data_IF_761342565784
#
_entry.id   IF_761342565784
#
_cell.length_a   1.000
_cell.length_b   1.000
_cell.length_c   1.000
_cell.angle_alpha   90.00
_cell.angle_beta   90.00
_cell.angle_gamma   90.00
#
_symmetry.space_group_name_H-M   'P 1'
#
loop_
_entity.id
_entity.type
_entity.pdbx_description
1 polymer ?
#
# COMPACT_ATOMS: atom_id res chain seq x y z
N UNK A 1 -89.04 -124.13 -132.08
CA UNK A 1 -89.84 -123.49 -131.62
C UNK A 1 -89.39 -122.91 -130.23
N UNK A 2 -90.04 -124.01 -129.34
CA UNK A 2 -90.24 -124.20 -127.99
C UNK A 2 -88.70 -123.54 -127.18
N UNK A 3 -87.52 -124.32 -127.62
CA UNK A 3 -86.49 -124.11 -127.17
C UNK A 3 -85.88 -122.82 -127.08
N UNK A 4 -85.94 -122.46 -128.56
CA UNK A 4 -85.87 -120.72 -128.88
C UNK A 4 -86.27 -119.54 -128.20
N UNK A 5 -87.18 -119.97 -127.71
CA UNK A 5 -87.73 -118.94 -126.77
C UNK A 5 -87.73 -118.99 -125.75
N UNK A 6 -86.77 -120.33 -124.81
CA UNK A 6 -86.27 -120.10 -123.57
C UNK A 6 -84.87 -119.77 -123.40
N UNK A 7 -83.85 -120.08 -124.53
CA UNK A 7 -82.93 -119.90 -124.46
C UNK A 7 -82.78 -118.25 -125.05
N UNK A 8 -83.64 -117.29 -125.49
CA UNK A 8 -83.69 -115.76 -125.90
C UNK A 8 -84.42 -115.27 -124.41
N UNK A 9 -85.23 -116.03 -123.53
CA UNK A 9 -85.56 -115.90 -122.25
C UNK A 9 -84.27 -115.11 -121.48
N UNK A 10 -83.71 -116.81 -121.31
CA UNK A 10 -82.37 -116.37 -120.79
C UNK A 10 -81.33 -115.83 -121.31
N UNK A 11 -80.97 -115.49 -122.22
CA UNK A 11 -80.21 -114.57 -122.89
C UNK A 11 -80.71 -113.12 -122.78
N UNK A 12 -81.72 -112.64 -122.25
CA UNK A 12 -82.38 -111.56 -121.94
C UNK A 12 -81.82 -111.72 -120.10
N UNK A 13 -82.45 -112.77 -119.31
CA UNK A 13 -81.75 -112.62 -118.00
C UNK A 13 -80.50 -112.30 -117.83
N UNK A 14 -80.04 -113.26 -118.23
CA UNK A 14 -78.29 -113.33 -118.58
C UNK A 14 -77.72 -111.59 -118.77
N UNK A 15 -78.38 -110.97 -120.14
CA UNK A 15 -78.26 -109.55 -120.02
C UNK A 15 -78.08 -108.70 -118.98
N UNK A 16 -79.56 -109.06 -118.36
CA UNK A 16 -80.03 -107.90 -117.35
C UNK A 16 -79.34 -108.40 -116.24
N UNK A 17 -78.44 -109.43 -115.75
CA UNK A 17 -77.85 -109.85 -114.88
C UNK A 17 -76.06 -109.27 -115.06
N UNK A 18 -76.00 -109.20 -115.89
CA UNK A 18 -74.94 -108.45 -116.72
C UNK A 18 -74.84 -106.98 -116.86
N UNK A 19 -76.06 -106.60 -117.22
CA UNK A 19 -75.81 -104.94 -116.78
C UNK A 19 -76.81 -104.57 -115.39
N UNK A 20 -77.08 -105.68 -114.94
CA UNK A 20 -76.87 -105.27 -113.31
C UNK A 20 -75.80 -105.28 -112.72
N UNK A 21 -74.84 -106.26 -112.65
CA UNK A 21 -73.61 -106.73 -112.46
C UNK A 21 -73.06 -105.21 -112.88
N UNK A 22 -73.37 -105.25 -114.61
CA UNK A 22 -71.97 -103.54 -114.57
C UNK A 22 -72.32 -102.79 -114.27
N UNK A 23 -73.42 -102.42 -113.56
CA UNK A 23 -73.93 -100.95 -113.14
C UNK A 23 -73.57 -101.35 -111.62
N UNK A 24 -73.63 -102.25 -111.03
CA UNK A 24 -73.40 -102.90 -109.57
C UNK A 24 -71.68 -102.35 -109.37
N UNK A 25 -71.02 -102.82 -110.31
CA UNK A 25 -69.82 -102.87 -110.98
C UNK A 25 -68.95 -101.13 -110.86
N UNK A 26 -69.40 -100.13 -111.76
CA UNK A 26 -69.69 -99.00 -111.97
C UNK A 26 -70.03 -97.97 -110.85
N UNK A 27 -71.00 -98.54 -109.94
CA UNK A 27 -71.12 -98.00 -108.79
C UNK A 27 -69.90 -98.03 -107.78
N UNK A 28 -69.61 -99.54 -107.66
CA UNK A 28 -68.42 -99.79 -106.58
C UNK A 28 -67.26 -98.93 -107.42
N UNK A 29 -67.01 -99.18 -108.53
CA UNK A 29 -66.04 -98.57 -108.84
C UNK A 29 -65.68 -96.52 -108.93
N UNK A 30 -66.97 -96.03 -108.85
CA UNK A 30 -67.09 -94.46 -108.73
C UNK A 30 -67.26 -94.31 -107.48
N UNK A 31 -67.84 -95.00 -105.90
CA UNK A 31 -67.50 -94.94 -104.68
C UNK A 31 -65.89 -95.28 -104.43
N UNK A 32 -65.11 -96.23 -104.99
CA UNK A 32 -63.47 -96.65 -104.81
C UNK A 32 -62.97 -95.27 -105.41
N UNK A 33 -63.23 -94.53 -106.57
CA UNK A 33 -62.59 -93.40 -107.10
C UNK A 33 -62.87 -92.49 -105.95
N UNK A 34 -64.13 -92.25 -105.29
CA UNK A 34 -65.02 -91.26 -104.35
C UNK A 34 -63.91 -91.35 -103.14
N UNK A 35 -63.65 -92.49 -102.82
CA UNK A 35 -62.56 -92.76 -101.49
C UNK A 35 -61.31 -92.78 -101.78
N UNK A 36 -60.41 -92.99 -103.30
CA UNK A 36 -59.40 -92.47 -103.52
C UNK A 36 -59.27 -90.92 -103.71
N UNK A 37 -60.19 -90.13 -103.90
CA UNK A 37 -60.11 -88.79 -104.11
C UNK A 37 -60.23 -88.30 -102.96
N UNK A 38 -61.57 -88.76 -101.64
CA UNK A 38 -61.37 -88.33 -100.63
C UNK A 38 -59.91 -88.56 -99.91
N UNK A 39 -59.70 -89.65 -99.77
CA UNK A 39 -58.09 -90.14 -99.23
C UNK A 39 -56.68 -89.73 -99.40
N UNK A 40 -56.68 -89.14 -100.84
CA UNK A 40 -56.18 -88.09 -101.27
C UNK A 40 -56.05 -86.57 -100.68
N UNK A 41 -56.91 -86.10 -100.40
CA UNK A 41 -57.21 -84.76 -99.89
C UNK A 41 -57.04 -84.77 -98.91
N UNK A 42 -57.60 -85.57 -98.13
CA UNK A 42 -57.54 -86.03 -96.65
C UNK A 42 -55.55 -86.36 -95.96
N UNK A 43 -54.91 -87.07 -96.97
CA UNK A 43 -53.34 -87.01 -96.98
C UNK A 43 -52.62 -85.73 -97.46
N UNK A 44 -53.05 -84.60 -98.49
CA UNK A 44 -52.57 -83.32 -98.24
C UNK A 44 -52.99 -82.88 -97.05
N UNK A 45 -54.45 -82.44 -96.95
CA UNK A 45 -54.59 -81.48 -95.44
C UNK A 45 -53.68 -82.53 -94.24
N UNK A 46 -53.35 -83.85 -94.07
CA UNK A 46 -52.82 -84.12 -93.04
C UNK A 46 -51.14 -83.67 -92.94
N UNK A 47 -51.10 -83.37 -94.11
CA UNK A 47 -48.93 -82.79 -95.22
C UNK A 47 -49.17 -81.47 -95.00
N UNK A 48 -50.39 -80.81 -95.17
CA UNK A 48 -50.22 -79.20 -94.94
C UNK A 48 -50.49 -78.71 -92.92
N UNK A 49 -51.11 -79.59 -92.27
CA UNK A 49 -51.18 -79.71 -91.22
C UNK A 49 -49.99 -80.08 -90.45
N UNK A 50 -49.38 -81.01 -90.99
CA UNK A 50 -47.72 -81.12 -90.14
C UNK A 50 -46.87 -80.21 -90.62
N UNK A 51 -46.68 -79.52 -91.81
CA UNK A 51 -46.59 -78.43 -91.76
C UNK A 51 -46.66 -76.93 -91.24
N UNK A 52 -47.67 -76.73 -90.87
CA UNK A 52 -48.22 -75.48 -90.16
C UNK A 52 -47.45 -76.26 -88.25
N UNK A 53 -47.65 -77.63 -87.87
CA UNK A 53 -47.37 -77.59 -86.83
C UNK A 53 -45.50 -77.35 -86.90
N UNK A 54 -44.89 -77.78 -87.87
CA UNK A 54 -43.67 -77.73 -88.03
C UNK A 54 -43.30 -76.23 -88.02
N UNK A 55 -43.40 -75.12 -88.47
CA UNK A 55 -43.15 -73.84 -88.46
C UNK A 55 -43.70 -73.60 -87.21
N UNK A 56 -44.87 -73.54 -86.58
CA UNK A 56 -45.28 -73.47 -84.99
C UNK A 56 -44.43 -73.63 -84.23
N UNK A 57 -43.60 -74.94 -84.04
CA UNK A 57 -42.82 -75.32 -83.16
C UNK A 57 -41.37 -74.84 -84.19
N UNK A 58 -41.10 -74.34 -84.83
CA UNK A 58 -39.30 -73.51 -84.95
C UNK A 58 -39.72 -72.00 -84.60
N UNK A 59 -41.15 -71.66 -84.84
CA UNK A 59 -41.40 -69.95 -84.34
C UNK A 59 -41.70 -70.12 -82.63
N UNK A 60 -41.77 -71.10 -81.78
CA UNK A 60 -42.05 -71.25 -80.54
C UNK A 60 -40.54 -71.74 -80.27
N UNK A 61 -39.89 -72.66 -81.07
CA UNK A 61 -38.28 -72.72 -80.21
C UNK A 61 -37.38 -71.35 -80.43
N UNK A 62 -37.75 -70.15 -81.39
CA UNK A 62 -37.09 -69.56 -81.40
C UNK A 62 -37.40 -67.88 -80.38
N UNK A 63 -38.91 -67.76 -80.21
CA UNK A 63 -39.29 -67.32 -78.84
C UNK A 63 -38.80 -67.56 -78.08
N UNK A 64 -38.62 -68.89 -77.71
CA UNK A 64 -38.23 -69.86 -76.20
C UNK A 64 -36.50 -69.39 -76.03
N UNK A 65 -35.93 -69.30 -77.03
CA UNK A 65 -34.31 -68.31 -77.45
C UNK A 65 -34.40 -67.16 -76.69
N UNK A 66 -35.30 -66.27 -77.89
CA UNK A 66 -35.57 -65.00 -77.43
C UNK A 66 -35.91 -64.53 -76.24
N UNK A 67 -36.47 -65.33 -75.41
CA UNK A 67 -37.11 -65.18 -74.07
C UNK A 67 -36.21 -65.47 -73.04
N UNK A 68 -35.25 -66.68 -73.39
CA UNK A 68 -34.51 -67.27 -72.47
C UNK A 68 -33.02 -65.93 -72.43
N UNK A 69 -32.70 -65.25 -73.70
CA UNK A 69 -31.66 -64.56 -73.66
C UNK A 69 -31.92 -62.97 -72.77
N UNK A 70 -33.30 -62.96 -73.13
CA UNK A 70 -33.81 -61.23 -72.72
C UNK A 70 -33.74 -61.40 -70.74
N UNK A 71 -34.29 -62.88 -70.45
CA UNK A 71 -33.95 -62.86 -69.26
C UNK A 71 -32.65 -62.82 -68.91
N UNK A 72 -31.62 -63.35 -69.40
CA UNK A 72 -30.26 -63.38 -69.05
C UNK A 72 -29.88 -62.19 -69.16
N UNK A 73 -30.22 -61.19 -70.13
CA UNK A 73 -29.61 -59.84 -70.20
C UNK A 73 -30.63 -59.15 -68.80
N UNK A 74 -31.45 -59.34 -68.67
CA UNK A 74 -31.75 -58.71 -67.55
C UNK A 74 -32.12 -58.97 -66.09
N UNK A 75 -31.39 -60.61 -66.15
CA UNK A 75 -30.53 -60.85 -64.83
C UNK A 75 -29.22 -60.04 -64.43
N UNK A 76 -28.17 -59.87 -65.50
CA UNK A 76 -27.48 -59.38 -66.17
C UNK A 76 -27.36 -58.03 -65.25
N UNK A 77 -28.09 -56.99 -66.21
CA UNK A 77 -28.46 -55.66 -66.01
C UNK A 77 -29.15 -55.72 -64.09
N UNK A 78 -29.62 -56.38 -63.36
CA UNK A 78 -29.91 -56.50 -62.20
C UNK A 78 -29.41 -56.30 -61.40
N UNK A 79 -27.97 -57.35 -61.71
CA UNK A 79 -26.77 -57.38 -60.86
C UNK A 79 -25.82 -56.55 -60.94
N UNK A 80 -25.75 -55.59 -62.57
CA UNK A 80 -25.10 -54.34 -62.47
C UNK A 80 -25.49 -53.06 -61.58
N UNK A 81 -26.72 -53.21 -61.24
CA UNK A 81 -27.45 -52.11 -60.59
C UNK A 81 -27.60 -52.22 -59.52
N UNK A 82 -27.44 -53.50 -59.39
CA UNK A 82 -27.05 -53.83 -57.79
C UNK A 82 -25.98 -53.52 -57.06
N UNK A 83 -24.77 -54.18 -58.11
CA UNK A 83 -23.76 -53.37 -57.85
C UNK A 83 -23.05 -51.91 -57.89
N UNK A 84 -23.45 -51.32 -58.67
CA UNK A 84 -23.84 -50.03 -58.58
C UNK A 84 -23.90 -49.23 -57.35
N UNK A 85 -25.25 -49.53 -56.94
CA UNK A 85 -26.13 -49.72 -56.10
C UNK A 85 -25.14 -49.75 -54.70
N UNK A 86 -24.35 -50.79 -54.70
CA UNK A 86 -23.51 -50.89 -53.68
C UNK A 86 -22.40 -49.72 -53.58
N UNK A 87 -22.01 -50.01 -55.08
CA UNK A 87 -20.69 -48.55 -54.77
C UNK A 87 -20.59 -47.27 -54.68
N UNK A 88 -22.34 -46.88 -54.73
CA UNK A 88 -22.67 -45.12 -54.39
C UNK A 88 -23.35 -45.41 -52.97
N UNK A 89 -23.95 -46.39 -51.99
CA UNK A 89 -23.56 -46.69 -50.86
C UNK A 89 -22.16 -46.63 -49.96
N UNK A 90 -21.09 -47.02 -50.95
CA UNK A 90 -19.97 -46.93 -50.17
C UNK A 90 -18.96 -45.65 -50.12
N UNK A 91 -19.48 -44.93 -51.85
CA UNK A 91 -18.78 -44.16 -51.77
C UNK A 91 -19.42 -42.83 -51.00
N UNK A 92 -20.80 -42.83 -50.42
CA UNK A 92 -21.71 -41.83 -49.34
C UNK A 92 -21.02 -42.10 -47.80
N UNK A 93 -20.81 -43.64 -47.55
CA UNK A 93 -20.16 -43.83 -46.22
C UNK A 93 -18.40 -43.53 -46.52
N UNK A 94 -17.71 -43.30 -47.47
CA UNK A 94 -16.47 -42.56 -47.39
C UNK A 94 -16.06 -40.91 -47.09
N UNK A 95 -17.43 -40.41 -48.05
CA UNK A 95 -17.90 -39.41 -48.28
C UNK A 95 -18.44 -38.83 -46.79
N UNK A 96 -19.02 -39.58 -45.51
CA UNK A 96 -19.35 -39.02 -44.57
C UNK A 96 -17.82 -39.02 -43.46
N UNK A 97 -17.33 -40.42 -43.89
CA UNK A 97 -15.95 -40.33 -43.00
C UNK A 97 -15.20 -38.80 -43.06
N UNK A 98 -14.82 -38.91 -44.25
CA UNK A 98 -14.22 -37.32 -44.94
C UNK A 98 -14.44 -36.27 -43.82
N UNK A 99 -15.73 -36.28 -43.81
CA UNK A 99 -16.36 -34.91 -43.44
C UNK A 99 -16.26 -35.00 -41.55
N UNK A 100 -16.18 -36.29 -41.09
CA UNK A 100 -16.20 -36.22 -39.35
C UNK A 100 -14.47 -36.25 -39.33
N UNK A 101 -13.61 -36.85 -40.21
CA UNK A 101 -12.11 -36.46 -40.14
C UNK A 101 -11.69 -35.25 -40.04
N UNK A 102 -12.65 -34.55 -41.07
CA UNK A 102 -12.51 -33.00 -41.22
C UNK A 102 -12.55 -32.06 -40.17
N UNK A 103 -13.96 -32.70 -39.67
CA UNK A 103 -14.66 -32.24 -38.44
C UNK A 103 -13.49 -31.86 -37.38
N UNK A 104 -13.08 -33.06 -36.81
CA UNK A 104 -12.13 -33.27 -35.81
C UNK A 104 -10.79 -33.00 -36.10
N UNK A 105 -10.10 -32.70 -37.47
CA UNK A 105 -8.77 -31.93 -37.50
C UNK A 105 -9.06 -30.23 -37.54
N UNK A 106 -10.48 -29.91 -37.53
CA UNK A 106 -10.99 -28.47 -37.56
C UNK A 106 -11.45 -27.81 -35.58
N UNK A 107 -11.62 -29.28 -34.81
CA UNK A 107 -11.22 -29.19 -33.23
C UNK A 107 -10.24 -29.48 -32.67
N UNK A 108 -9.32 -30.29 -33.23
CA UNK A 108 -7.57 -29.83 -33.02
C UNK A 108 -6.83 -28.87 -33.48
N UNK A 109 -7.54 -28.15 -34.82
CA UNK A 109 -6.73 -26.83 -35.11
C UNK A 109 -7.06 -26.51 -34.08
N UNK A 110 -8.29 -25.52 -34.01
CA UNK A 110 -8.73 -24.38 -32.84
C UNK A 110 -8.03 -25.21 -31.10
N UNK A 111 -7.77 -25.91 -30.90
CA UNK A 111 -7.30 -26.09 -29.47
C UNK A 111 -5.47 -26.11 -29.67
N UNK A 112 -5.15 -26.58 -30.51
CA UNK A 112 -3.67 -26.15 -30.96
C UNK A 112 -3.45 -24.43 -30.76
N UNK A 113 -4.51 -23.72 -31.49
CA UNK A 113 -4.74 -21.91 -31.42
C UNK A 113 -5.03 -21.49 -30.52
N UNK A 114 -5.66 -22.10 -29.56
CA UNK A 114 -5.79 -21.83 -28.12
C UNK A 114 -4.48 -22.12 -27.05
N UNK A 115 -4.37 -22.57 -27.27
CA UNK A 115 -2.83 -23.43 -26.49
C UNK A 115 -1.60 -22.45 -26.62
N UNK A 116 -1.69 -21.90 -28.14
CA UNK A 116 -0.83 -20.92 -28.51
C UNK A 116 -1.15 -19.51 -27.79
N UNK A 117 -2.45 -19.52 -28.04
CA UNK A 117 -2.63 -18.07 -27.03
C UNK A 117 -2.10 -18.14 -25.75
N UNK A 118 -2.88 -18.88 -25.19
CA UNK A 118 -2.42 -19.34 -23.77
C UNK A 118 -0.81 -19.17 -23.25
N UNK A 119 -0.03 -19.80 -24.01
CA UNK A 119 1.23 -20.27 -24.19
C UNK A 119 1.99 -18.41 -23.68
N UNK A 120 1.53 -17.59 -25.26
CA UNK A 120 1.93 -16.66 -25.51
C UNK A 120 1.67 -15.43 -24.45
N UNK A 121 0.67 -15.67 -23.46
CA UNK A 121 0.31 -14.96 -22.88
C UNK A 121 1.17 -14.78 -21.51
N UNK A 122 1.41 -16.37 -21.12
CA UNK A 122 2.19 -17.17 -20.09
C UNK A 122 3.11 -16.53 -20.36
N UNK A 123 4.15 -16.92 -21.41
CA UNK A 123 5.37 -15.61 -21.72
C UNK A 123 5.69 -14.56 -21.49
N UNK A 124 4.20 -13.44 -21.90
CA UNK A 124 4.17 -12.27 -21.66
C UNK A 124 4.36 -12.03 -20.32
N UNK A 125 3.58 -12.49 -19.31
CA UNK A 125 3.11 -12.83 -17.71
C UNK A 125 4.79 -12.72 -17.39
N UNK A 126 5.22 -13.92 -17.45
CA UNK A 126 6.68 -14.77 -16.85
C UNK A 126 7.71 -13.56 -17.61
N UNK A 127 7.47 -12.65 -18.38
CA UNK A 127 8.52 -11.45 -18.78
C UNK A 127 8.65 -10.03 -18.09
N UNK A 128 7.20 -9.99 -17.67
CA UNK A 128 6.65 -8.91 -16.98
C UNK A 128 6.82 -9.24 -15.19
N UNK A 129 6.75 -10.10 -14.79
CA UNK A 129 7.59 -11.07 -13.86
C UNK A 129 9.06 -10.50 -13.98
N UNK A 130 9.85 -11.34 -14.48
CA UNK A 130 11.01 -10.92 -14.49
C UNK A 130 11.99 -9.29 -14.44
N UNK A 131 10.49 -8.76 -14.84
CA UNK A 131 10.87 -7.06 -14.78
C UNK A 131 10.83 -6.73 -13.78
N UNK A 132 9.79 -7.56 -13.16
CA UNK A 132 8.95 -6.91 -11.56
C UNK A 132 10.56 -6.99 -10.81
N UNK A 133 10.90 -7.83 -10.97
CA UNK A 133 11.69 -9.00 -10.14
C UNK A 133 13.29 -8.10 -10.42
N UNK A 134 13.53 -7.57 -11.58
CA UNK A 134 14.90 -6.99 -11.92
C UNK A 134 14.64 -5.22 -11.33
N UNK A 135 13.46 -4.88 -11.32
CA UNK A 135 13.38 -3.58 -10.76
C UNK A 135 13.64 -3.85 -9.13
N UNK A 136 12.81 -4.64 -8.58
CA UNK A 136 12.91 -4.60 -6.92
C UNK A 136 14.37 -5.54 -6.41
N UNK A 137 14.89 -5.75 -7.38
CA UNK A 137 16.46 -5.94 -6.94
C UNK A 137 17.25 -4.64 -6.55
N UNK A 138 16.99 -3.86 -7.83
CA UNK A 138 18.12 -2.54 -8.34
C UNK A 138 17.15 -1.98 -7.06
N UNK A 139 16.32 -1.47 -6.74
CA UNK A 139 15.43 -1.01 -5.49
C UNK A 139 15.98 -1.64 -4.58
N UNK A 140 16.43 -2.80 -4.22
CA UNK A 140 17.13 -4.07 -2.52
C UNK A 140 18.56 -3.42 -3.11
N UNK A 141 18.96 -3.29 -3.78
CA UNK A 141 20.81 -2.66 -4.12
C UNK A 141 20.89 -1.30 -3.17
N UNK A 142 19.90 -0.29 -4.63
CA UNK A 142 20.06 1.24 -3.98
C UNK A 142 20.11 1.16 -2.03
N UNK A 143 18.66 0.66 -1.69
CA UNK A 143 18.59 -0.05 -0.33
C UNK A 143 19.76 0.21 0.13
N UNK A 144 20.72 -1.00 -0.10
CA UNK A 144 21.85 -1.62 0.89
C UNK A 144 22.93 -0.50 0.51
N UNK A 145 23.16 -0.16 -0.38
CA UNK A 145 24.45 1.29 -0.70
C UNK A 145 23.92 2.12 0.13
N UNK A 146 22.43 2.40 0.71
CA UNK A 146 22.40 3.67 1.76
C UNK A 146 22.46 2.83 2.91
N UNK A 147 21.89 1.89 3.34
CA UNK A 147 22.47 1.69 4.45
C UNK A 147 24.08 1.65 4.87
N UNK A 148 25.07 1.28 3.91
CA UNK A 148 26.19 0.83 3.64
C UNK A 148 26.66 2.61 4.10
N UNK A 149 25.94 3.76 2.88
CA UNK A 149 26.87 4.88 3.13
C UNK A 149 26.23 5.46 4.65
N UNK A 150 24.57 4.96 4.85
CA UNK A 150 24.48 5.79 6.70
C UNK A 150 25.29 4.83 8.02
N UNK A 151 25.67 3.85 7.57
CA UNK A 151 26.41 2.73 8.71
C UNK A 151 28.15 3.75 8.89
N UNK A 152 28.54 3.79 7.51
CA UNK A 152 29.68 4.21 7.32
C UNK A 152 29.88 5.56 7.98
N UNK A 153 29.17 6.90 7.37
CA UNK A 153 28.85 8.01 8.00
C UNK A 153 28.31 8.07 9.64
N UNK A 154 27.45 7.04 10.01
CA UNK A 154 27.54 6.68 11.64
C UNK A 154 28.69 6.24 12.49
N UNK A 155 29.31 5.42 11.49
CA UNK A 155 30.95 4.96 12.56
C UNK A 155 32.17 6.37 12.62
N UNK A 156 31.95 7.38 11.45
CA UNK A 156 32.58 8.49 11.52
C UNK A 156 32.40 9.48 12.18
N UNK A 157 31.28 9.61 12.53
CA UNK A 157 30.79 10.25 13.28
C UNK A 157 31.03 9.96 15.04
N UNK A 158 30.70 8.65 15.28
CA UNK A 158 31.07 7.81 16.62
C UNK A 158 32.76 7.94 17.22
N UNK A 159 33.05 8.14 16.07
CA UNK A 159 34.80 7.83 16.33
C UNK A 159 35.03 9.33 16.33
N UNK A 160 34.39 10.35 15.92
CA UNK A 160 34.49 11.49 16.03
C UNK A 160 33.93 12.03 17.41
N UNK A 161 33.09 11.82 17.90
CA UNK A 161 32.16 11.97 19.30
C UNK A 161 33.17 11.59 20.21
N UNK A 162 34.00 9.89 20.16
CA UNK A 162 34.59 9.71 21.03
C UNK A 162 35.99 10.22 21.39
N UNK A 163 36.64 11.44 20.27
CA UNK A 163 37.89 12.05 19.98
C UNK A 163 37.44 13.45 20.96
N UNK A 164 36.06 14.00 20.99
CA UNK A 164 35.39 14.97 21.39
C UNK A 164 35.39 14.85 23.08
N UNK A 165 35.26 13.55 23.31
CA UNK A 165 34.66 12.97 24.47
C UNK A 165 35.92 13.33 25.53
N UNK A 166 37.25 12.41 24.88
CA UNK A 166 38.71 12.85 24.88
C UNK A 166 39.31 13.64 25.15
N UNK A 167 39.04 14.82 24.35
CA UNK A 167 39.34 16.18 24.51
C UNK A 167 38.29 16.88 25.46
N UNK A 168 37.73 16.89 25.58
CA UNK A 168 36.85 17.03 27.10
C UNK A 168 37.11 16.35 28.32
N UNK A 169 37.14 15.53 28.57
CA UNK A 169 38.46 15.04 29.67
C UNK A 169 39.75 15.44 30.27
N UNK A 170 40.36 15.47 28.68
CA UNK A 170 41.45 16.29 29.30
C UNK A 170 41.38 17.84 29.89
N UNK A 171 40.75 18.74 28.63
CA UNK A 171 40.39 20.04 28.89
C UNK A 171 39.94 19.76 30.88
N UNK A 172 38.63 18.72 31.36
CA UNK A 172 38.43 19.42 32.15
C UNK A 172 39.96 18.93 33.40
N UNK A 173 40.60 18.17 33.19
CA UNK A 173 41.68 17.59 33.97
C UNK A 173 42.55 18.78 33.81
N UNK A 174 42.85 19.51 32.70
CA UNK A 174 43.66 21.04 32.82
C UNK A 174 42.67 21.81 33.60
N UNK A 175 41.92 22.27 33.36
CA UNK A 175 40.65 23.10 34.11
C UNK A 175 40.96 22.88 35.77
N UNK A 176 40.71 21.58 35.96
CA UNK A 176 40.95 21.26 37.36
C UNK A 176 42.18 21.31 38.30
N UNK A 177 43.33 21.07 37.55
CA UNK A 177 44.62 21.41 37.62
C UNK A 177 44.85 23.17 38.33
N UNK A 178 44.63 23.46 37.09
CA UNK A 178 44.58 25.36 37.35
C UNK A 178 43.96 25.96 38.62
N UNK A 179 42.72 25.26 38.70
CA UNK A 179 42.08 25.22 39.77
C UNK A 179 42.67 25.25 41.35
N UNK A 180 43.58 24.01 41.19
CA UNK A 180 44.15 23.42 42.13
C UNK A 180 45.68 24.43 42.64
N UNK A 181 46.51 24.84 41.16
CA UNK A 181 47.31 25.65 41.34
C UNK A 181 46.96 27.28 41.74
N UNK A 182 45.87 27.72 41.11
CA UNK A 182 45.38 28.91 41.61
C UNK A 182 44.63 29.01 42.96
N UNK A 183 44.38 27.26 43.60
CA UNK A 183 44.00 27.57 45.49
C UNK A 183 45.49 27.66 46.10
N UNK A 184 46.13 26.64 45.64
CA UNK A 184 47.93 26.84 46.27
C UNK A 184 48.32 28.69 46.46
N UNK A 185 48.28 29.06 45.39
CA UNK A 185 49.11 30.60 45.10
C UNK A 185 47.98 31.34 45.73
N UNK A 186 46.70 31.26 45.96
CA UNK A 186 45.73 31.86 46.98
C UNK A 186 45.99 31.97 48.68
N UNK A 187 46.30 30.53 48.86
CA UNK A 187 46.82 29.95 50.21
C UNK A 187 48.23 30.49 50.39
N UNK A 188 49.10 30.22 49.84
CA UNK A 188 50.36 30.76 50.00
C UNK A 188 50.74 32.62 49.84
N UNK A 189 49.85 33.74 49.64
CA UNK A 189 49.65 34.83 49.12
C UNK A 189 48.87 35.28 50.79
N UNK A 190 47.92 34.43 51.20
CA UNK A 190 47.83 34.73 52.08
C UNK A 190 48.35 34.42 53.73
N UNK A 191 49.57 33.52 53.24
CA UNK A 191 50.32 33.42 54.40
C UNK A 191 51.53 34.53 54.80
N UNK A 192 51.98 34.51 53.23
CA UNK A 192 53.23 35.77 53.03
C UNK A 192 52.21 37.28 53.48
N UNK A 193 50.82 37.31 53.22
CA UNK A 193 50.71 38.71 53.92
C UNK A 193 50.01 38.36 55.48
N UNK A 194 49.85 37.28 55.88
CA UNK A 194 49.88 37.08 57.15
C UNK A 194 51.37 37.12 58.12
N UNK A 195 52.43 36.89 57.47
CA UNK A 195 53.83 36.92 57.89
C UNK A 195 53.83 38.66 57.83
N UNK A 196 53.80 39.44 57.02
CA UNK A 196 54.07 40.79 56.88
C UNK A 196 53.22 41.73 57.64
N UNK A 197 51.92 40.75 58.24
CA UNK A 197 51.28 41.55 59.11
C UNK A 197 51.70 41.35 60.52
N UNK A 198 52.28 40.41 60.70
CA UNK A 198 53.17 39.99 61.83
C UNK A 198 54.54 41.07 62.08
N UNK A 199 55.48 40.66 60.96
CA UNK A 199 56.39 41.92 61.28
C UNK A 199 56.09 43.57 61.25
N UNK A 200 55.21 43.76 60.23
CA UNK A 200 54.69 44.92 60.59
C UNK A 200 54.22 45.53 62.12
N UNK A 201 52.97 44.24 62.61
CA UNK A 201 53.45 44.74 64.07
C UNK A 201 54.24 44.63 64.95
N UNK A 202 55.15 43.92 64.92
CA UNK A 202 56.54 43.38 65.33
C UNK A 202 57.10 44.44 65.55
N UNK A 203 57.16 45.24 64.31
CA UNK A 203 58.00 46.43 64.54
C UNK A 203 57.29 48.00 64.58
N UNK A 204 56.23 47.84 64.74
CA UNK A 204 54.82 49.00 64.97
C UNK A 204 55.38 48.77 66.97
N UNK A 205 55.07 47.39 67.38
CA UNK A 205 55.58 47.10 68.78
C UNK A 205 57.06 47.27 69.15
N UNK A 206 58.27 47.46 68.35
CA UNK A 206 59.54 48.12 68.90
C UNK A 206 59.05 49.40 68.75
N UNK A 207 58.60 50.16 67.45
CA UNK A 207 59.10 51.28 67.33
C UNK A 207 57.99 52.36 68.64
N UNK A 208 56.83 51.93 69.17
CA UNK A 208 56.19 52.15 70.42
C UNK A 208 57.10 52.05 71.62
N UNK A 209 57.49 51.05 71.81
CA UNK A 209 59.12 50.81 72.96
C UNK A 209 59.86 51.79 72.78
N UNK A 210 60.32 52.06 71.35
CA UNK A 210 61.43 52.76 71.47
C UNK A 210 61.09 54.68 71.92
N UNK A 211 59.62 54.93 71.29
CA UNK A 211 59.18 55.80 71.30
C UNK A 211 58.32 56.36 72.82
N UNK A 212 58.39 55.24 73.50
CA UNK A 212 58.42 55.58 75.17
C UNK A 212 59.34 55.21 75.75
N UNK A 213 60.23 54.58 75.29
CA UNK A 213 61.98 55.03 76.13
C UNK A 213 62.11 56.21 75.79
N UNK A 214 61.91 57.34 74.50
CA UNK A 214 62.56 58.32 74.27
C UNK A 214 61.87 59.36 74.69
N UNK A 215 60.47 58.99 75.13
CA UNK A 215 59.69 60.18 75.94
C UNK A 215 59.96 60.12 77.43
N UNK A 216 60.06 58.94 77.95
CA UNK A 216 60.87 58.56 79.37
C UNK A 216 62.25 59.52 79.23
N UNK A 217 63.32 59.33 78.45
CA UNK A 217 64.71 59.88 78.67
C UNK A 217 64.09 61.59 78.41
N UNK A 218 63.13 62.19 77.43
CA UNK A 218 63.00 63.41 77.44
C UNK A 218 62.41 63.96 78.42
N UNK A 219 61.27 63.11 79.51
CA UNK A 219 60.92 63.72 80.54
C UNK A 219 61.82 63.73 81.13
N UNK A 220 63.33 62.62 81.83
CA UNK A 220 64.00 63.01 82.45
C UNK A 220 65.07 63.41 82.15
N UNK A 221 65.44 63.95 81.15
CA UNK A 221 66.08 65.19 80.98
C UNK A 221 65.19 66.83 80.85
N UNK A 222 64.38 67.04 81.35
CA UNK A 222 63.54 67.98 81.33
C UNK A 222 63.32 68.21 83.15
N UNK A 223 63.33 66.85 84.21
CA UNK A 223 63.65 66.90 85.14
C UNK A 223 64.99 67.68 85.81
N UNK A 224 65.96 66.87 84.90
CA UNK A 224 67.26 67.46 85.48
C UNK A 224 67.66 68.54 85.03
N UNK A 225 67.18 68.98 83.63
CA UNK A 225 67.29 70.74 83.68
C UNK A 225 66.34 71.68 84.49
N UNK A 226 65.51 70.98 85.01
CA UNK A 226 64.44 71.80 86.03
C UNK A 226 65.66 71.72 87.33
N UNK A 227 66.16 71.02 87.27
CA UNK A 227 66.72 70.65 89.04
C UNK A 227 68.17 71.56 89.09
N UNK A 228 68.52 71.46 87.43
CA UNK A 228 69.77 72.08 87.42
C UNK A 228 69.37 73.75 87.63
N UNK A 229 68.31 74.42 86.66
CA UNK A 229 67.43 75.41 87.06
C UNK A 229 67.24 75.90 88.50
N UNK A 230 66.64 74.77 89.47
CA UNK A 230 66.56 75.14 90.66
C UNK A 230 67.81 75.08 91.59
N UNK A 231 68.35 74.56 91.27
CA UNK A 231 70.26 74.61 92.03
C UNK A 231 71.07 75.68 91.80
N UNK A 232 70.73 76.29 89.86
CA UNK A 232 71.40 77.74 89.44
C UNK A 232 70.73 78.66 90.19
N UNK A 233 69.25 78.70 90.51
CA UNK A 233 68.63 79.69 91.40
C UNK A 233 69.00 79.80 93.10
N UNK A 234 69.00 78.18 93.58
CA UNK A 234 69.74 78.39 94.98
C UNK A 234 70.98 78.82 94.94
N UNK A 235 71.75 78.26 93.76
CA UNK A 235 73.49 79.28 94.15
C UNK A 235 73.41 80.01 93.87
N UNK A 236 72.65 81.06 93.14
CA UNK A 236 72.39 82.41 93.28
C UNK A 236 71.97 82.95 93.78
N UNK A 237 71.21 82.33 94.71
CA UNK A 237 70.54 82.98 96.09
C UNK A 237 71.85 82.95 97.10
N UNK A 238 72.52 82.01 96.92
CA UNK A 238 73.60 81.52 98.17
C UNK A 238 74.74 82.45 97.22
N UNK A 239 75.31 82.65 96.56
CA UNK A 239 75.96 83.79 95.90
C UNK A 239 75.34 85.07 96.43
N UNK A 240 74.11 85.33 96.37
CA UNK A 240 73.63 86.70 97.45
C UNK A 240 73.70 87.18 98.32
N UNK A 241 73.65 85.81 99.26
CA UNK A 241 73.51 85.85 100.65
C UNK A 241 75.42 85.74 101.05
N UNK A 242 76.13 84.94 100.17
CA UNK A 242 77.98 85.37 100.53
C UNK A 242 78.23 86.46 100.02
N UNK A 243 77.67 86.89 98.66
CA UNK A 243 77.81 88.98 98.42
C UNK A 243 77.26 89.78 99.85
N UNK A 244 76.29 89.43 100.62
CA UNK A 244 75.61 90.26 101.13
C UNK A 244 76.51 89.79 102.60
N UNK A 245 77.31 88.97 102.82
CA UNK A 245 77.96 88.73 104.04
C UNK A 245 79.32 89.35 103.46
N UNK A 246 80.20 89.19 102.49
CA UNK A 246 81.21 90.06 101.92
C UNK A 246 80.86 91.60 102.24
N UNK A 247 79.36 91.49 101.94
CA UNK A 247 79.26 93.84 101.63
C UNK A 247 78.94 93.73 103.99
N UNK A 248 79.01 92.54 104.54
CA UNK A 248 78.91 93.09 106.09
C UNK A 248 80.52 92.70 106.38
N UNK A 249 81.15 91.94 106.01
CA UNK A 249 82.83 91.84 106.26
C UNK A 249 84.04 93.45 105.54
N UNK A 250 83.00 93.87 104.55
CA UNK A 250 83.35 95.10 103.93
C UNK A 250 82.63 96.05 104.69
N UNK A 251 81.56 95.85 105.20
CA UNK A 251 81.05 97.14 106.48
C UNK A 251 81.80 96.88 107.73
N UNK A 252 82.41 95.96 107.81
CA UNK A 252 83.50 95.49 109.32
C UNK A 252 84.71 96.31 109.19
N UNK A 253 85.46 96.32 107.65
CA UNK A 253 86.26 97.11 107.11
C UNK A 253 86.06 98.58 107.10
N UNK A 254 85.02 98.71 106.61
CA UNK A 254 84.31 100.23 106.22
C UNK A 254 83.16 100.62 107.70
N UNK A 255 84.30 100.93 108.52
CA UNK A 255 84.06 101.92 109.96
C UNK A 255 84.62 103.16 109.42
N UNK A 256 85.58 103.75 108.40
CA UNK A 256 85.93 104.50 108.00
C UNK A 256 85.11 104.76 106.86
N UNK A 257 84.99 105.87 106.45
CA UNK A 257 83.85 106.91 104.96
C UNK A 257 82.67 106.40 104.71
N UNK A 258 82.26 107.24 105.29
CA UNK A 258 80.39 107.69 104.31
C UNK A 258 79.82 106.41 103.74
N UNK A 259 78.49 106.08 104.36
CA UNK A 259 77.29 106.18 104.21
C UNK A 259 76.42 106.93 103.41
N UNK A 260 75.40 107.52 102.29
CA UNK A 260 75.17 106.25 102.11
C UNK A 260 74.21 106.00 101.01
N UNK A 261 74.14 105.56 99.79
CA UNK A 261 72.97 106.06 98.48
C UNK A 261 71.88 104.95 98.96
N UNK A 262 70.88 105.12 97.68
CA UNK A 262 69.85 104.22 97.56
C UNK A 262 68.11 104.71 97.46
N UNK A 263 67.80 104.27 95.80
CA UNK A 263 66.17 103.94 96.12
C UNK A 263 66.34 103.41 94.55
N UNK A 264 65.30 102.27 94.12
CA UNK A 264 64.26 101.67 94.37
C UNK A 264 63.10 102.83 93.46
N UNK A 265 62.51 102.10 92.92
CA UNK A 265 62.20 100.80 92.48
C UNK A 265 61.51 100.71 90.83
N UNK A 266 60.26 100.33 90.93
CA UNK A 266 59.40 98.90 91.39
C UNK A 266 58.33 98.83 89.93
N UNK A 267 57.76 97.59 90.03
CA UNK A 267 57.48 96.09 90.66
C UNK A 267 57.57 94.98 89.58
N UNK A 268 57.84 93.78 90.25
CA UNK A 268 55.93 92.64 90.80
C UNK A 268 54.82 92.90 89.60
N UNK A 269 53.93 92.50 88.93
CA UNK A 269 53.17 90.93 89.99
C UNK A 269 52.38 90.54 89.39
N UNK A 270 51.04 89.72 89.74
CA UNK A 270 51.26 88.68 90.86
C UNK A 270 50.71 87.51 89.97
N UNK A 271 50.26 86.48 91.12
CA UNK A 271 49.16 85.28 90.70
C UNK A 271 47.91 85.69 90.76
N UNK A 272 47.17 84.66 90.38
CA UNK A 272 46.55 83.10 91.22
C UNK A 272 44.97 82.43 90.32
N UNK A 273 44.72 81.93 90.47
CA UNK A 273 43.86 80.57 90.37
C UNK A 273 43.32 80.84 88.82
N UNK A 274 42.32 79.77 88.21
CA UNK A 274 41.54 78.65 89.16
C UNK A 274 40.45 78.02 88.68
N UNK A 275 39.52 76.87 88.44
CA UNK A 275 39.02 76.20 88.77
C UNK A 275 37.63 76.85 86.96
N UNK A 276 38.01 75.53 86.13
CA UNK A 276 36.41 75.06 85.96
C UNK A 276 35.76 75.35 84.89
N UNK A 277 34.54 74.76 84.19
CA UNK A 277 34.55 73.29 83.76
C UNK A 277 33.59 72.76 82.44
N UNK A 278 34.06 72.24 81.48
CA UNK A 278 33.03 71.38 80.89
C UNK A 278 32.49 72.08 79.94
N UNK A 279 31.56 71.58 78.31
CA UNK A 279 31.82 70.37 78.19
C UNK A 279 31.89 69.68 76.83
N UNK A 280 32.07 68.77 76.34
CA UNK A 280 31.88 67.95 75.01
C UNK A 280 31.30 68.45 73.96
N UNK A 281 31.64 68.35 73.03
CA UNK A 281 31.27 68.54 71.57
C UNK A 281 31.86 66.97 70.97
N UNK A 282 31.13 66.47 70.47
CA UNK A 282 31.55 66.29 69.14
C UNK A 282 31.19 66.34 67.64
N UNK A 283 31.62 66.26 66.78
CA UNK A 283 31.44 66.97 65.26
C UNK A 283 31.25 65.76 64.25
N UNK A 284 30.31 65.65 63.45
CA UNK A 284 29.36 65.40 61.85
C UNK A 284 29.81 64.40 61.44
N UNK A 285 29.05 64.04 60.41
CA UNK A 285 29.61 63.19 58.78
C UNK A 285 29.55 61.98 59.09
N UNK A 286 28.34 61.42 58.56
CA UNK A 286 28.50 60.76 57.13
C UNK A 286 26.80 61.20 56.25
N UNK A 287 27.37 60.95 55.08
CA UNK A 287 26.24 60.93 53.32
C UNK A 287 26.47 59.85 53.24
N UNK A 288 24.54 59.67 52.47
CA UNK A 288 24.26 58.14 52.12
C UNK A 288 23.38 58.94 51.07
N UNK A 289 24.01 58.41 49.69
CA UNK A 289 23.25 58.92 48.37
C UNK A 289 23.21 58.22 47.25
N UNK A 290 22.82 58.43 46.30
CA UNK A 290 22.68 57.19 44.83
C UNK A 290 21.39 56.30 45.14
N UNK A 291 20.79 55.53 43.49
CA UNK A 291 20.24 56.25 42.21
C UNK A 291 20.12 54.86 41.48
N UNK A 292 19.02 55.64 40.62
CA UNK A 292 18.52 54.44 39.93
C UNK A 292 18.68 53.10 39.67
N UNK A 293 18.41 52.24 38.50
CA UNK A 293 17.21 52.57 37.49
C UNK A 293 17.16 51.20 36.28
N UNK A 294 15.62 50.66 35.77
CA UNK A 294 15.45 49.83 34.62
C UNK A 294 15.50 48.26 35.33
N UNK A 295 15.38 47.47 34.40
CA UNK A 295 14.50 47.37 32.98
C UNK A 295 13.43 46.20 33.33
N UNK A 296 12.19 45.59 32.91
CA UNK A 296 11.48 46.38 31.29
C UNK A 296 11.65 45.22 29.77
N UNK A 297 10.93 44.38 29.94
CA UNK A 297 9.84 43.60 29.25
C UNK A 297 8.60 43.83 29.37
N UNK A 298 7.42 43.68 28.21
CA UNK A 298 7.23 43.34 26.39
C UNK A 298 7.22 41.72 26.09
N UNK A 299 5.83 41.34 25.67
CA UNK A 299 5.83 41.63 24.68
C UNK A 299 4.05 40.65 24.22
N UNK A 300 3.13 40.97 23.52
CA UNK A 300 2.44 41.71 22.72
C UNK A 300 1.31 41.41 21.76
N UNK A 301 0.52 41.84 21.19
CA UNK A 301 -0.43 41.46 20.01
C UNK A 301 -1.35 40.35 20.45
N UNK A 302 -2.55 40.06 20.71
CA UNK A 302 -4.13 41.08 19.44
C UNK A 302 -4.79 40.07 17.96
N UNK A 303 -5.79 40.48 18.09
CA UNK A 303 -6.93 40.47 17.13
C UNK A 303 -8.12 39.41 16.98
N UNK A 304 -8.90 40.10 16.48
CA UNK A 304 -10.54 39.48 16.49
C UNK A 304 -10.96 39.32 14.70
N UNK A 305 -11.60 38.72 14.70
CA UNK A 305 -12.16 38.68 13.36
C UNK A 305 -13.76 38.73 13.11
N UNK A 306 -14.47 39.43 11.81
CA UNK A 306 -15.44 39.53 12.15
C UNK A 306 -16.86 39.10 10.72
N UNK A 307 -18.14 39.53 10.90
CA UNK A 307 -18.92 39.39 9.78
C UNK A 307 -19.02 37.96 9.02
N UNK A 308 -20.65 38.15 8.73
CA UNK A 308 -21.01 37.05 7.57
C UNK A 308 -22.21 36.29 7.41
N UNK A 309 -23.22 37.55 7.12
CA UNK A 309 -24.48 37.17 6.85
C UNK A 309 -25.26 37.72 5.21
N UNK A 310 -25.67 36.72 5.05
CA UNK A 310 -27.19 36.92 4.02
C UNK A 310 -27.23 37.48 2.67
N UNK A 311 -27.77 37.14 1.47
CA UNK A 311 -29.03 37.89 1.26
C UNK A 311 -29.58 36.75 0.51
N UNK A 312 -30.60 36.60 0.67
CA UNK A 312 -32.11 36.25 -0.03
C UNK A 312 -32.17 36.54 -1.21
N UNK A 313 -32.80 36.77 -2.87
CA UNK A 313 -34.27 36.99 -3.38
C UNK A 313 -34.41 36.33 -4.40
N UNK A 314 -35.52 35.72 -4.76
CA UNK A 314 -36.58 36.12 -5.81
C UNK A 314 -36.54 37.19 -6.39
N UNK A 315 -36.42 37.84 -8.07
CA UNK A 315 -37.56 38.28 -8.65
C UNK A 315 -38.07 38.39 -9.47
N UNK A 316 -39.01 38.90 -10.23
CA UNK A 316 -40.18 38.98 -10.91
C UNK A 316 -39.97 39.57 -12.69
N UNK A 317 -40.73 39.08 -13.13
CA UNK A 317 -40.66 40.28 -14.86
C UNK A 317 -42.26 40.63 -14.55
N UNK A 318 -41.78 42.67 -14.65
CA UNK A 318 -43.02 43.37 -15.20
C UNK A 318 -42.91 43.16 -16.97
N UNK A 319 -44.22 43.64 -17.14
CA UNK A 319 -44.66 43.26 -18.88
C UNK A 319 -44.47 45.04 -19.54
N UNK A 320 -44.52 44.89 -21.12
CA UNK A 320 -45.00 45.44 -22.11
C UNK A 320 -44.11 47.14 -22.99
N UNK A 321 -44.13 47.23 -23.93
CA UNK A 321 -44.65 48.25 -24.45
C UNK A 321 -43.17 48.79 -25.36
N UNK A 322 -42.11 48.42 -25.89
CA UNK A 322 -41.77 49.39 -27.47
C UNK A 322 -40.94 47.98 -28.15
N UNK A 323 -41.14 48.03 -29.46
CA UNK A 323 -40.44 46.92 -30.26
C UNK A 323 -39.24 47.13 -30.22
N UNK A 324 -38.64 48.69 -30.43
CA UNK A 324 -36.80 48.92 -30.36
C UNK A 324 -36.42 48.68 -28.79
N UNK A 325 -37.08 48.97 -28.16
CA UNK A 325 -36.52 48.78 -26.36
C UNK A 325 -36.58 47.47 -26.25
N UNK A 326 -37.60 46.61 -26.68
CA UNK A 326 -37.79 45.00 -26.17
C UNK A 326 -36.76 44.58 -26.99
N UNK A 327 -36.65 44.75 -28.69
CA UNK A 327 -35.06 44.12 -28.98
C UNK A 327 -34.07 43.90 -28.24
N UNK A 328 -33.46 45.11 -27.95
CA UNK A 328 -32.44 45.55 -27.22
C UNK A 328 -32.14 44.37 -25.92
N UNK A 329 -33.43 44.72 -25.42
CA UNK A 329 -33.45 43.86 -23.67
C UNK A 329 -33.37 42.31 -24.24
N UNK A 330 -34.23 41.99 -25.39
CA UNK A 330 -34.26 40.62 -25.39
C UNK A 330 -32.45 39.93 -26.17
N UNK A 331 -31.80 41.01 -26.87
CA UNK A 331 -30.07 40.87 -27.03
C UNK A 331 -29.74 41.05 -25.56
N UNK A 332 -30.04 41.84 -24.73
CA UNK A 332 -28.98 41.97 -23.25
C UNK A 332 -29.65 40.98 -22.61
N UNK A 333 -31.06 40.20 -22.42
CA UNK A 333 -31.31 38.74 -21.72
C UNK A 333 -30.72 37.71 -22.48
N UNK A 334 -30.27 37.64 -23.63
CA UNK A 334 -29.69 36.72 -24.09
C UNK A 334 -28.35 36.75 -23.79
N UNK A 335 -27.28 37.86 -23.91
CA UNK A 335 -25.89 37.86 -23.30
C UNK A 335 -26.09 37.79 -21.80
N UNK A 336 -26.76 37.97 -21.29
CA UNK A 336 -27.09 38.24 -19.25
C UNK A 336 -27.35 36.23 -19.60
N UNK A 337 -28.12 35.63 -20.04
CA UNK A 337 -28.03 34.12 -20.28
C UNK A 337 -27.04 33.50 -20.21
N UNK A 338 -26.49 33.82 -21.62
CA UNK A 338 -24.86 33.44 -22.16
C UNK A 338 -23.76 33.53 -21.02
N UNK A 339 -24.09 34.81 -21.11
CA UNK A 339 -22.62 34.87 -19.73
C UNK A 339 -22.84 33.80 -18.49
N UNK A 340 -24.25 33.39 -18.06
CA UNK A 340 -24.80 32.58 -16.85
C UNK A 340 -24.64 31.18 -17.40
N UNK A 341 -24.58 31.19 -18.73
CA UNK A 341 -24.10 29.33 -19.25
C UNK A 341 -22.69 29.84 -19.32
N UNK A 342 -21.41 30.44 -19.72
CA UNK A 342 -20.67 29.98 -19.85
C UNK A 342 -20.05 29.76 -18.30
N UNK A 343 -20.09 30.24 -16.93
CA UNK A 343 -20.46 30.76 -16.13
C UNK A 343 -20.78 28.82 -15.38
N UNK A 344 -21.79 28.45 -15.84
CA UNK A 344 -21.98 26.96 -15.47
C UNK A 344 -21.14 25.84 -16.72
N UNK A 345 -20.71 26.15 -17.79
CA UNK A 345 -19.63 24.79 -18.60
C UNK A 345 -18.57 25.15 -17.57
N UNK A 346 -17.79 26.33 -17.37
CA UNK A 346 -17.08 26.22 -16.37
C UNK A 346 -16.78 25.96 -15.28
N UNK A 347 -18.44 26.01 -14.75
CA UNK A 347 -18.52 25.33 -13.36
C UNK A 347 -18.98 23.62 -13.26
N UNK A 348 -19.20 23.23 -14.54
CA UNK A 348 -19.25 21.40 -14.49
C UNK A 348 -17.58 21.01 -15.15
N UNK A 349 -17.07 21.78 -16.28
CA UNK A 349 -16.13 21.47 -16.22
C UNK A 349 -14.59 21.03 -15.16
N UNK A 350 -15.18 22.32 -14.11
CA UNK A 350 -14.06 21.84 -12.74
C UNK A 350 -15.16 21.13 -11.72
N UNK A 351 -16.47 20.47 -12.47
CA UNK A 351 -16.68 19.68 -11.48
C UNK A 351 -16.29 18.42 -11.66
N UNK A 352 -16.30 17.85 -12.99
CA UNK A 352 -15.48 17.03 -13.90
C UNK A 352 -14.19 16.58 -13.87
N UNK A 353 -13.29 17.07 -13.74
CA UNK A 353 -12.03 17.36 -13.53
C UNK A 353 -11.80 17.22 -12.03
N UNK A 354 -12.70 17.34 -10.86
CA UNK A 354 -12.16 17.28 -9.42
C UNK A 354 -13.54 15.93 -9.17
N UNK A 355 -14.47 15.54 -9.94
CA UNK A 355 -14.70 14.11 -9.72
C UNK A 355 -13.79 13.14 -10.83
N UNK A 356 -13.66 13.32 -11.73
CA UNK A 356 -12.04 12.40 -12.68
C UNK A 356 -10.95 12.60 -11.65
N UNK A 357 -10.09 13.18 -11.10
CA UNK A 357 -9.21 13.29 -9.78
C UNK A 357 -9.89 12.25 -8.66
N UNK A 358 -11.00 12.47 -8.45
CA UNK A 358 -11.50 11.75 -7.07
C UNK A 358 -11.73 10.34 -6.87
N UNK A 359 -12.44 9.90 -8.44
CA UNK A 359 -12.68 8.57 -8.97
C UNK A 359 -10.55 8.03 -9.37
N UNK A 360 -9.67 8.64 -9.51
CA UNK A 360 -8.72 8.24 -10.15
C UNK A 360 -7.68 8.18 -8.16
N UNK A 361 -8.20 9.09 -7.89
CA UNK A 361 -8.05 8.57 -5.99
C UNK A 361 -8.43 7.58 -5.65
N UNK A 362 -9.64 7.25 -5.77
CA UNK A 362 -10.47 5.70 -5.43
C UNK A 362 -9.59 4.86 -5.71
N UNK A 363 -9.62 4.83 -7.44
CA UNK A 363 -9.11 3.70 -7.93
C UNK A 363 -7.65 3.17 -7.59
N UNK A 364 -6.40 4.11 -7.44
CA UNK A 364 -5.45 3.86 -6.52
C UNK A 364 -5.39 3.71 -5.26
N UNK A 365 -6.74 4.34 -4.15
CA UNK A 365 -6.92 3.43 -2.64
C UNK A 365 -6.98 1.99 -2.93
N UNK A 366 -8.12 1.98 -3.28
CA UNK A 366 -8.63 0.35 -3.81
C UNK A 366 -7.30 -0.53 -4.63
N UNK A 367 -6.89 0.15 -5.24
CA UNK A 367 -5.63 -1.19 -5.92
C UNK A 367 -4.51 -1.42 -4.71
N UNK A 368 -4.47 -0.33 -3.57
CA UNK A 368 -3.40 -0.24 -2.66
C UNK A 368 -4.08 -1.64 -1.34
N UNK A 369 -5.14 -1.59 -1.12
CA UNK A 369 -5.86 -1.89 -0.21
C UNK A 369 -6.06 -3.74 -1.01
N UNK A 370 -6.41 -3.74 -2.08
CA UNK A 370 -6.15 -5.05 -2.89
C UNK A 370 -5.14 -5.48 -2.90
N UNK A 371 -3.36 -4.60 -2.83
CA UNK A 371 -2.28 -5.06 -2.88
C UNK A 371 -1.88 -5.74 -1.26
N UNK A 372 -2.61 -4.95 -0.25
CA UNK A 372 -2.53 -5.39 0.92
C UNK A 372 -3.14 -6.78 1.23
N UNK A 373 -4.72 -6.84 0.65
CA UNK A 373 -5.50 -7.97 0.84
C UNK A 373 -4.53 -9.27 0.27
N UNK A 374 -4.11 -9.06 -0.45
CA UNK A 374 -3.07 -10.05 -1.34
C UNK A 374 -1.58 -10.34 -1.22
N UNK A 375 -1.53 -10.00 0.01
CA UNK A 375 0.17 -9.68 0.82
C UNK A 375 -0.47 -10.69 2.29
N UNK A 376 -1.17 -9.98 2.82
CA UNK A 376 -1.28 -10.29 4.31
C UNK A 376 -1.80 -12.21 4.39
N UNK A 377 -1.41 -12.52 5.43
CA UNK A 377 -1.34 -13.84 5.18
C UNK A 377 -3.25 -13.93 6.27
N UNK A 378 -4.10 -14.57 5.89
CA UNK A 378 -5.25 -14.98 6.36
C UNK A 378 -5.42 -15.34 8.15
N UNK A 379 -5.40 -13.91 8.55
CA UNK A 379 -5.27 -13.92 10.28
C UNK A 379 -4.61 -12.41 10.61
N UNK A 380 -3.94 -11.79 9.64
CA UNK A 380 -3.65 -10.80 10.20
C UNK A 380 -4.54 -9.24 10.46
N UNK A 381 -5.62 -9.54 9.80
CA UNK A 381 -7.01 -8.29 9.79
C UNK A 381 -7.82 -8.93 10.98
N UNK A 382 -6.95 -9.62 12.02
CA UNK A 382 -8.14 -9.85 13.35
C UNK A 382 -8.71 -8.83 13.69
N UNK A 383 -10.12 -8.41 13.95
CA UNK A 383 -10.69 -7.51 14.82
C UNK A 383 -10.49 -7.88 16.18
N UNK A 384 -9.92 -6.19 16.40
CA UNK A 384 -9.94 -6.23 18.06
C UNK A 384 -10.31 -7.34 19.18
N UNK A 385 -12.36 -7.14 19.05
CA UNK A 385 -13.09 -8.12 19.58
C UNK A 385 -12.72 -9.60 19.18
N UNK A 386 -12.38 -10.12 18.28
CA UNK A 386 -12.16 -11.22 18.39
C UNK A 386 -10.49 -11.63 19.39
N UNK A 387 -9.83 -10.79 19.45
CA UNK A 387 -8.61 -11.15 20.22
C UNK A 387 -9.00 -10.54 21.87
N UNK A 388 -9.86 -9.91 22.22
CA UNK A 388 -10.67 -9.78 23.15
C UNK A 388 -11.80 -11.19 23.77
N UNK A 389 -12.06 -11.68 22.78
CA UNK A 389 -12.68 -13.06 22.88
C UNK A 389 -11.82 -14.50 23.22
N UNK A 390 -10.47 -14.27 22.32
CA UNK A 390 -9.57 -15.20 22.47
C UNK A 390 -9.30 -15.19 24.11
N UNK A 391 -9.20 -13.48 24.53
CA UNK A 391 -8.19 -13.47 25.87
C UNK A 391 -9.58 -14.10 27.02
N UNK A 392 -10.70 -13.38 26.68
CA UNK A 392 -11.71 -14.22 27.32
C UNK A 392 -11.61 -15.46 27.86
N UNK A 393 -11.80 -16.06 26.50
CA UNK A 393 -11.65 -17.51 26.25
C UNK A 393 -10.73 -18.24 26.98
N UNK A 394 -9.56 -17.75 26.91
CA UNK A 394 -8.01 -17.85 27.85
C UNK A 394 -8.09 -17.81 29.30
N UNK A 395 -8.93 -17.00 29.58
CA UNK A 395 -9.25 -16.93 31.18
C UNK A 395 -9.92 -17.97 31.98
N UNK A 396 -10.96 -18.42 31.15
CA UNK A 396 -12.13 -19.36 31.42
C UNK A 396 -11.32 -20.57 31.91
N UNK A 397 -10.18 -21.00 31.50
CA UNK A 397 -9.40 -22.31 32.00
C UNK A 397 -9.76 -23.60 30.94
N UNK A 398 -9.05 -24.76 31.59
CA UNK A 398 -9.39 -26.20 31.03
C UNK A 398 -8.43 -26.08 29.67
N UNK A 399 -9.70 -27.07 28.72
CA UNK A 399 -8.91 -27.25 27.33
C UNK A 399 -9.16 -26.12 26.42
N UNK A 400 -10.01 -25.42 26.56
CA UNK A 400 -10.31 -24.19 25.32
C UNK A 400 -9.29 -23.26 25.12
N UNK A 401 -8.80 -22.97 26.79
CA UNK A 401 -8.00 -22.48 26.83
C UNK A 401 -6.21 -22.58 26.79
N UNK A 402 -6.01 -23.40 26.87
CA UNK A 402 -5.10 -24.22 26.28
C UNK A 402 -4.64 -25.23 24.52
N UNK A 403 -5.69 -24.77 23.98
CA UNK A 403 -5.79 -24.96 22.71
C UNK A 403 -5.28 -23.25 21.76
N UNK A 404 -5.91 -21.99 22.96
CA UNK A 404 -5.76 -20.62 22.31
C UNK A 404 -4.55 -19.95 22.86
N UNK A 405 -3.92 -20.57 23.80
CA UNK A 405 -3.21 -20.01 24.85
C UNK A 405 -1.82 -20.89 24.48
N UNK A 406 -0.50 -19.98 24.70
CA UNK A 406 0.73 -20.13 23.92
C UNK A 406 1.57 -21.37 25.03
N UNK A 407 0.62 -21.57 26.43
CA UNK A 407 1.46 -22.59 27.19
C UNK A 407 0.16 -24.03 27.27
N UNK A 408 0.52 -24.89 27.68
CA UNK A 408 -0.30 -25.86 28.40
C UNK A 408 -0.36 -25.23 29.86
N UNK A 409 -1.66 -25.09 30.59
CA UNK A 409 -1.86 -24.46 31.77
C UNK A 409 -2.32 -25.48 32.78
N UNK A 410 -3.36 -26.59 31.95
CA UNK A 410 -3.40 -27.89 32.92
C UNK A 410 -2.99 -29.11 32.20
N UNK A 411 -2.65 -30.14 33.06
CA UNK A 411 -2.74 -31.46 32.84
C UNK A 411 -3.50 -32.10 31.92
N UNK A 412 -4.84 -31.75 31.35
CA UNK A 412 -6.25 -31.68 31.09
C UNK A 412 -5.56 -31.90 29.40
N UNK A 413 -4.74 -31.06 29.15
CA UNK A 413 -4.13 -30.93 27.51
C UNK A 413 -3.14 -32.13 27.35
N UNK A 414 -3.57 -33.15 26.97
CA UNK A 414 -2.44 -34.61 26.35
C UNK A 414 -2.28 -33.92 25.28
N UNK A 415 -1.30 -34.18 24.61
CA UNK A 415 -0.53 -34.63 22.66
C UNK A 415 -2.39 -35.45 22.33
N UNK A 416 -2.67 -36.34 22.68
CA UNK A 416 -3.73 -37.24 22.04
C UNK A 416 -4.80 -36.03 21.85
N UNK A 417 -5.32 -35.86 22.71
CA UNK A 417 -6.00 -34.93 22.87
C UNK A 417 -6.56 -33.59 22.13
N UNK A 418 -5.14 -33.09 22.18
CA UNK A 418 -4.67 -32.05 21.32
C UNK A 418 -4.75 -32.52 19.64
N UNK A 419 -4.39 -33.89 19.12
CA UNK A 419 -4.19 -34.21 17.88
C UNK A 419 -6.08 -34.77 17.50
N UNK A 420 -6.91 -35.27 18.53
CA UNK A 420 -8.28 -35.75 18.57
C UNK A 420 -8.89 -34.68 17.63
N UNK A 421 -9.04 -33.56 18.75
CA UNK A 421 -9.55 -31.77 18.81
C UNK A 421 -8.68 -31.36 16.96
N UNK A 422 -7.51 -31.58 16.63
CA UNK A 422 -7.38 -31.19 15.29
C UNK A 422 -7.54 -31.52 14.27
N UNK A 423 -8.04 -33.07 14.27
CA UNK A 423 -8.44 -34.15 13.50
C UNK A 423 -9.80 -33.38 13.33
N UNK A 424 -10.92 -33.55 14.71
CA UNK A 424 -12.14 -32.66 14.40
C UNK A 424 -12.51 -31.66 13.76
N UNK A 425 -11.57 -30.73 13.91
CA UNK A 425 -11.49 -29.12 13.01
C UNK A 425 -11.44 -29.33 12.05
N UNK A 426 -10.54 -29.88 11.42
CA UNK A 426 -10.41 -30.31 10.06
C UNK A 426 -11.33 -30.64 9.10
N UNK A 427 -12.09 -31.86 9.76
CA UNK A 427 -13.08 -32.50 9.37
C UNK A 427 -13.99 -31.94 9.17
N UNK A 428 -14.33 -30.47 10.47
CA UNK A 428 -15.64 -29.40 10.39
C UNK A 428 -15.37 -27.89 9.08
N UNK A 429 -14.04 -28.43 9.27
CA UNK A 429 -13.44 -27.51 8.15
C UNK A 429 -13.62 -27.81 6.58
N UNK A 430 -13.59 -29.04 6.62
CA UNK A 430 -13.27 -30.01 5.10
C UNK A 430 -15.29 -29.73 4.74
N UNK A 431 -15.53 -30.44 5.23
CA UNK A 431 -17.06 -30.39 5.43
C UNK A 431 -18.02 -28.90 5.23
N UNK A 432 -17.39 -28.10 5.92
CA UNK A 432 -17.63 -26.62 5.62
C UNK A 432 -17.20 -25.79 4.44
N UNK A 433 -16.02 -26.19 4.10
CA UNK A 433 -15.52 -25.40 2.36
C UNK A 433 -16.26 -26.42 1.29
N UNK A 434 -16.83 -27.87 1.68
CA UNK A 434 -17.29 -28.25 0.29
C UNK A 434 -18.57 -27.75 0.35
N UNK A 435 -19.55 -28.07 1.83
CA UNK A 435 -21.00 -26.92 1.76
C UNK A 435 -20.55 -25.53 0.57
N UNK A 436 -20.19 -24.70 1.55
CA UNK A 436 -19.77 -23.43 0.30
C UNK A 436 -19.23 -23.50 -0.99
N UNK A 437 -18.64 -24.34 -1.38
CA UNK A 437 -18.87 -24.69 -2.81
C UNK A 437 -19.36 -25.21 -3.41
N UNK A 438 -20.26 -25.79 -3.00
CA UNK A 438 -21.93 -26.41 -3.48
C UNK A 438 -22.72 -25.02 -3.40
N UNK A 439 -22.89 -24.34 -2.48
CA UNK A 439 -23.54 -23.25 -2.31
C UNK A 439 -23.11 -21.97 -3.41
N UNK A 440 -21.55 -21.73 -3.45
CA UNK A 440 -21.60 -20.78 -4.65
C UNK A 440 -21.86 -21.99 -5.86
N UNK A 441 -21.79 -22.92 -6.37
CA UNK A 441 -22.26 -23.84 -7.72
C UNK A 441 -23.70 -23.64 -7.76
N UNK A 442 -24.47 -23.99 -6.61
CA UNK A 442 -25.84 -23.23 -6.82
C UNK A 442 -26.54 -21.73 -7.00
N UNK A 443 -25.46 -21.03 -6.54
CA UNK A 443 -25.91 -19.64 -6.64
C UNK A 443 -25.47 -19.06 -7.95
N UNK A 444 -24.21 -19.74 -8.45
CA UNK A 444 -24.14 -19.48 -10.01
C UNK A 444 -24.99 -20.25 -10.53
N UNK A 445 -25.95 -21.31 -10.91
CA UNK A 445 -26.80 -21.97 -11.38
C UNK A 445 -28.05 -21.07 -11.25
N UNK A 446 -28.35 -20.23 -10.63
CA UNK A 446 -29.67 -19.94 -9.95
C UNK A 446 -29.23 -17.85 -11.25
N UNK A 447 -27.94 -17.71 -10.65
CA UNK A 447 -27.78 -16.89 -11.76
C UNK A 447 -27.53 -16.81 -12.91
N UNK A 448 -27.26 -17.79 -13.86
CA UNK A 448 -27.45 -18.26 -15.28
C UNK A 448 -29.26 -18.14 -15.75
N UNK A 449 -30.16 -19.13 -14.91
CA UNK A 449 -30.84 -19.01 -14.72
C UNK A 449 -32.15 -17.81 -14.92
N UNK A 450 -31.40 -16.95 -13.97
CA UNK A 450 -32.05 -14.98 -13.58
C UNK A 450 -31.50 -14.72 -15.19
N UNK A 451 -30.18 -14.62 -15.55
CA UNK A 451 -29.91 -14.29 -16.56
C UNK A 451 -30.29 -14.65 -18.22
N UNK A 452 -31.43 -16.34 -17.80
CA UNK A 452 -31.94 -16.60 -18.81
C UNK A 452 -33.29 -16.22 -18.78
N UNK A 453 -34.06 -16.15 -17.74
CA UNK A 453 -35.41 -15.56 -17.61
C UNK A 453 -35.21 -14.04 -17.87
N UNK A 454 -34.17 -13.56 -17.21
CA UNK A 454 -34.26 -11.84 -18.10
C UNK A 454 -34.04 -11.63 -19.03
N UNK A 455 -33.31 -12.33 -20.09
CA UNK A 455 -33.60 -12.37 -21.56
C UNK A 455 -34.85 -12.58 -22.06
N UNK A 456 -35.36 -13.58 -21.58
CA UNK A 456 -36.78 -14.29 -22.15
C UNK A 456 -37.86 -13.02 -21.99
N UNK A 457 -37.84 -12.56 -20.94
CA UNK A 457 -38.64 -10.95 -20.50
C UNK A 457 -38.53 -10.30 -21.44
N UNK A 458 -37.00 -9.60 -21.97
CA UNK A 458 -36.70 -8.67 -22.94
C UNK A 458 -37.16 -8.55 -23.98
N UNK A 459 -37.18 -10.33 -24.53
CA UNK A 459 -37.20 -10.57 -25.73
C UNK A 459 -38.86 -10.35 -26.20
N UNK A 460 -39.90 -10.79 -24.76
CA UNK A 460 -41.68 -10.93 -25.15
C UNK A 460 -41.50 -9.13 -24.48
N UNK A 461 -41.20 -8.34 -24.30
CA UNK A 461 -40.99 -7.11 -23.75
C UNK A 461 -41.08 -6.32 -25.35
N UNK A 462 -40.06 -6.99 -26.25
CA UNK A 462 -39.58 -6.26 -27.38
C UNK A 462 -40.48 -7.22 -28.41
N UNK A 463 -41.33 -7.36 -28.78
CA UNK A 463 -42.87 -8.42 -28.86
C UNK A 463 -43.91 -7.50 -28.63
N UNK A 464 -43.98 -6.39 -28.12
CA UNK A 464 -45.53 -5.90 -27.69
C UNK A 464 -45.71 -4.50 -28.36
#
# INVERSE_FOLDING_TARGET
>A
DMQLKEEKARLIMERQANESRGSAFNRLSAELEALKLKRASLLEESTSLKKKVATYEAERSETEKLFTSLRSEVTASRQEAADLSHQLSNSTHLQQQLNREREEVATANREIDRLQANNNEIESELLACRQKEAELLAFTQKLTDKNVQIQSQFSALQSKTQLMELVQTEMKAELDELKVQKLKLKTDLAKENQTHISELEQLRRQLAGRSEEVRQLTTKVMELENEIQVLNKKHNNSLKDITREMQKLRKRLAIQENSPGGGSGVGSGVVSSGRSSQSATPHDSLSQGSRASSNTSLNTIEYQSTNGSSPHSQDSLPPLHDPIVTQQLLVDRIIKLQKSAARRSEKIEFLEEHISHLVSEVKKKSRIIHHYIMKEEAGALANSASDDSKAELMRHGGIMASVYGSAPRDGSMTLELSLEINRKLQAVLEDTLLKNITLKENLNTLGDEIAKISRQNQELESHK
#
